data_IF_776046285290
#
_entry.id   IF_776046285290
#
_cell.length_a   1.000
_cell.length_b   1.000
_cell.length_c   1.000
_cell.angle_alpha   90.00
_cell.angle_beta   90.00
_cell.angle_gamma   90.00
#
_symmetry.space_group_name_H-M   'P 1'
#
loop_
_entity.id
_entity.type
_entity.pdbx_description
1 polymer ?
#
# COMPACT_ATOMS: atom_id res chain seq x y z
N UNK A 1 -14.35 14.54 -12.83
CA UNK A 1 -14.28 13.51 -11.52
C UNK A 1 -14.49 11.86 -12.00
N UNK A 2 -13.94 11.32 -12.29
CA UNK A 2 -13.40 9.88 -12.23
C UNK A 2 -13.67 9.30 -10.92
N UNK A 3 -14.33 8.71 -10.15
CA UNK A 3 -15.07 8.18 -9.13
C UNK A 3 -13.50 7.22 -9.00
N UNK A 4 -12.38 7.51 -7.90
CA UNK A 4 -11.67 6.38 -8.04
C UNK A 4 -12.87 5.56 -6.77
N UNK A 5 -13.49 4.48 -7.31
CA UNK A 5 -13.91 3.44 -6.60
C UNK A 5 -12.12 2.87 -6.56
N UNK A 6 -11.66 2.89 -4.83
CA UNK A 6 -10.77 1.79 -4.32
C UNK A 6 -12.12 0.70 -3.97
N UNK A 7 -12.20 -0.42 -4.96
CA UNK A 7 -13.11 -1.58 -5.27
C UNK A 7 -12.04 -2.11 -3.67
N UNK A 8 -12.37 -1.97 -2.36
CA UNK A 8 -12.54 -3.46 -2.10
C UNK A 8 -13.34 -4.70 -2.81
N UNK A 9 -12.41 -5.01 -3.19
CA UNK A 9 -13.19 -6.05 -4.14
C UNK A 9 -13.10 -7.54 -3.21
N UNK A 10 -14.46 -7.19 -2.62
CA UNK A 10 -14.98 -8.27 -1.89
C UNK A 10 -15.58 -9.58 -2.94
N UNK A 11 -14.37 -9.91 -3.19
CA UNK A 11 -14.46 -11.22 -3.95
C UNK A 11 -15.61 -12.11 -3.14
N UNK A 12 -16.30 -12.53 -3.57
CA UNK A 12 -18.02 -13.12 -3.36
C UNK A 12 -16.79 -14.61 -4.17
N UNK A 13 -16.27 -15.46 -3.34
CA UNK A 13 -15.86 -16.84 -3.96
C UNK A 13 -17.03 -17.72 -4.72
N UNK A 14 -17.04 -17.57 -6.23
CA UNK A 14 -18.46 -18.54 -6.57
C UNK A 14 -17.79 -19.82 -6.37
N UNK A 15 -18.42 -20.58 -4.86
CA UNK A 15 -18.35 -22.04 -5.38
C UNK A 15 -18.80 -22.71 -5.96
N UNK A 16 -18.06 -23.01 -6.79
CA UNK A 16 -18.14 -23.65 -8.07
C UNK A 16 -17.82 -25.26 -7.17
N UNK A 17 -19.01 -25.74 -7.07
CA UNK A 17 -19.02 -27.16 -6.41
C UNK A 17 -19.02 -28.08 -7.53
N UNK A 18 -18.05 -28.40 -8.27
CA UNK A 18 -17.80 -29.78 -8.96
C UNK A 18 -17.59 -31.17 -7.93
N UNK A 19 -18.84 -31.65 -7.75
CA UNK A 19 -18.65 -32.65 -7.79
C UNK A 19 -17.90 -34.19 -8.60
N UNK A 20 -17.04 -34.41 -8.24
CA UNK A 20 -15.90 -35.40 -9.35
C UNK A 20 -15.90 -36.34 -7.58
N UNK A 21 -16.80 -37.27 -8.07
CA UNK A 21 -16.32 -38.63 -7.02
C UNK A 21 -14.85 -39.54 -7.13
N UNK A 22 -14.47 -39.41 -6.43
CA UNK A 22 -13.11 -40.47 -5.96
C UNK A 22 -12.66 -39.94 -4.04
N UNK A 23 -13.14 -40.84 -3.34
CA UNK A 23 -12.50 -41.11 -2.32
C UNK A 23 -11.41 -41.52 -2.35
N UNK A 24 -10.34 -40.56 -1.50
CA UNK A 24 -9.52 -40.64 -0.43
C UNK A 24 -8.59 -39.52 -0.16
N UNK A 25 -8.21 -39.15 1.30
CA UNK A 25 -7.34 -38.30 1.75
C UNK A 25 -7.04 -37.01 1.03
N UNK A 26 -8.09 -36.01 1.06
CA UNK A 26 -7.81 -34.50 0.86
C UNK A 26 -7.51 -34.02 2.51
N UNK A 27 -7.02 -34.17 3.01
CA UNK A 27 -6.55 -32.91 4.17
C UNK A 27 -6.78 -31.69 3.72
N UNK A 28 -7.72 -30.81 4.21
CA UNK A 28 -8.47 -29.38 3.47
C UNK A 28 -7.44 -29.02 4.06
N UNK A 29 -6.12 -28.38 3.14
CA UNK A 29 -5.08 -27.57 4.09
C UNK A 29 -5.16 -26.00 4.52
N UNK A 30 -5.94 -25.82 5.69
CA UNK A 30 -6.30 -24.67 6.20
C UNK A 30 -5.26 -23.40 5.16
N UNK A 31 -5.61 -22.70 4.61
CA UNK A 31 -4.89 -21.31 4.09
C UNK A 31 -4.54 -20.69 4.89
N UNK A 32 -5.30 -20.14 6.50
CA UNK A 32 -4.91 -19.23 6.93
C UNK A 32 -4.10 -19.24 8.18
N UNK A 33 -3.64 -21.08 8.13
CA UNK A 33 -2.68 -21.10 9.32
C UNK A 33 -1.54 -22.75 8.63
N UNK A 34 -1.03 -22.15 7.38
CA UNK A 34 -0.21 -22.86 6.47
C UNK A 34 1.29 -22.52 7.13
N UNK A 35 2.05 -23.59 7.46
CA UNK A 35 3.26 -23.58 7.99
C UNK A 35 4.56 -23.99 7.33
N UNK A 36 5.70 -23.15 6.92
CA UNK A 36 6.72 -24.00 6.24
C UNK A 36 6.84 -25.00 6.61
N UNK A 37 7.66 -26.22 5.97
CA UNK A 37 7.87 -27.54 6.22
C UNK A 37 8.93 -28.21 5.46
N UNK A 38 9.59 -28.36 5.52
CA UNK A 38 10.72 -29.21 4.24
C UNK A 38 9.58 -30.03 3.47
N UNK A 39 8.53 -30.63 3.57
CA UNK A 39 8.00 -30.98 1.80
C UNK A 39 7.42 -29.76 1.20
N UNK A 40 7.56 -28.57 1.89
CA UNK A 40 6.99 -27.32 0.91
C UNK A 40 7.91 -26.05 0.53
N UNK A 41 9.04 -26.64 1.37
CA UNK A 41 10.39 -25.84 1.26
C UNK A 41 10.92 -25.35 -0.15
N UNK A 42 11.00 -25.90 -1.02
CA UNK A 42 11.09 -25.55 -2.56
C UNK A 42 10.37 -24.96 -3.13
N UNK A 43 9.12 -24.99 -3.40
CA UNK A 43 8.26 -24.65 -3.62
C UNK A 43 7.83 -22.96 -3.37
N UNK A 44 8.19 -23.21 -1.44
CA UNK A 44 7.63 -21.75 -0.81
C UNK A 44 9.07 -21.07 -1.32
N UNK A 45 10.40 -21.30 -1.01
CA UNK A 45 11.58 -20.31 -1.49
C UNK A 45 11.31 -19.74 -3.04
N UNK A 46 10.77 -20.85 -4.12
CA UNK A 46 10.43 -20.52 -5.43
C UNK A 46 9.25 -19.01 -5.36
N UNK A 47 8.55 -19.38 -5.01
CA UNK A 47 7.37 -18.45 -4.85
C UNK A 47 7.94 -17.33 -4.06
N UNK A 48 8.07 -17.22 -3.25
CA UNK A 48 8.93 -15.69 -2.51
C UNK A 48 10.23 -15.34 -3.73
N UNK A 49 10.91 -16.06 -4.02
CA UNK A 49 11.35 -15.36 -5.11
C UNK A 49 11.07 -14.77 -6.03
N UNK A 50 9.86 -15.63 -6.91
CA UNK A 50 9.08 -14.87 -8.04
C UNK A 50 8.46 -13.44 -8.14
N UNK A 51 7.37 -13.42 -6.62
CA UNK A 51 6.66 -12.39 -6.01
C UNK A 51 8.05 -11.44 -5.93
N UNK A 52 9.06 -11.31 -4.91
CA UNK A 52 9.64 -10.56 -4.84
C UNK A 52 10.65 -9.84 -6.27
N UNK A 53 10.93 -10.74 -6.95
CA UNK A 53 11.37 -10.47 -8.66
C UNK A 53 10.07 -9.57 -9.17
N UNK A 54 9.01 -9.75 -9.05
CA UNK A 54 8.00 -9.09 -9.61
C UNK A 54 8.13 -8.09 -9.04
N UNK A 55 7.78 -7.74 -7.73
CA UNK A 55 7.79 -6.43 -6.97
C UNK A 55 9.28 -5.54 -7.15
N UNK A 56 9.91 -6.04 -7.76
CA UNK A 56 11.29 -5.24 -8.68
C UNK A 56 10.95 -4.66 -9.81
N UNK A 57 10.66 -5.50 -10.52
CA UNK A 57 9.47 -5.16 -11.62
C UNK A 57 9.07 -4.34 -11.66
N UNK A 58 8.11 -3.97 -11.04
CA UNK A 58 6.78 -2.86 -10.84
C UNK A 58 7.71 -1.99 -10.06
N UNK A 59 8.18 -1.82 -9.53
CA UNK A 59 8.78 -0.69 -8.45
C UNK A 59 9.81 -0.14 -9.88
N UNK A 60 10.53 -0.80 -10.63
CA UNK A 60 11.19 -0.34 -11.62
C UNK A 60 10.82 0.66 -12.55
N UNK A 61 9.70 0.02 -13.05
CA UNK A 61 8.82 0.38 -13.44
C UNK A 61 8.17 1.49 -13.67
N UNK A 62 7.72 1.73 -12.45
CA UNK A 62 7.02 2.82 -11.60
C UNK A 62 8.29 3.92 -11.69
N UNK A 63 9.66 3.70 -11.20
CA UNK A 63 10.37 4.69 -11.02
C UNK A 63 10.83 4.91 -12.59
N UNK A 64 11.08 4.32 -13.33
CA UNK A 64 11.35 5.39 -14.94
C UNK A 64 10.23 5.50 -15.52
N UNK A 65 8.71 5.63 -14.98
CA UNK A 65 7.91 5.59 -15.48
C UNK A 65 7.94 7.80 -15.36
N UNK A 66 7.95 7.55 -13.52
CA UNK A 66 8.59 9.02 -13.14
C UNK A 66 9.62 9.64 -13.68
N UNK A 67 10.93 8.89 -14.00
CA UNK A 67 11.97 9.67 -13.70
C UNK A 67 12.34 9.99 -15.20
N UNK A 68 12.05 8.84 -15.99
CA UNK A 68 13.03 8.65 -17.53
C UNK A 68 11.81 8.49 -18.90
N UNK A 69 10.86 7.90 -18.85
CA UNK A 69 9.63 7.85 -19.63
C UNK A 69 8.49 7.21 -19.79
N UNK A 70 7.38 7.98 -19.60
CA UNK A 70 6.00 7.62 -19.19
C UNK A 70 5.37 7.82 -20.74
N UNK A 71 5.15 6.57 -21.34
CA UNK A 71 4.54 5.82 -22.44
C UNK A 71 5.04 6.59 -23.56
N UNK A 72 4.64 7.54 -24.78
CA UNK A 72 4.93 7.81 -25.97
C UNK A 72 6.11 9.43 -25.45
N UNK A 73 5.50 9.64 -24.38
CA UNK A 73 6.18 11.05 -23.97
C UNK A 73 7.32 10.96 -23.45
N UNK A 74 7.87 12.30 -22.87
CA UNK A 74 8.80 12.59 -21.62
C UNK A 74 8.70 11.62 -20.31
N UNK A 75 9.34 12.07 -19.37
CA UNK A 75 9.43 11.20 -17.98
C UNK A 75 8.04 11.79 -17.11
N UNK A 76 6.92 11.03 -16.58
CA UNK A 76 5.96 11.81 -16.05
C UNK A 76 6.04 12.59 -14.95
N UNK A 77 7.81 13.13 -14.31
CA UNK A 77 7.83 14.04 -13.96
C UNK A 77 7.84 14.90 -14.45
N UNK A 78 8.61 15.62 -15.20
CA UNK A 78 8.34 16.73 -16.80
C UNK A 78 7.29 16.67 -16.47
N UNK A 79 6.38 15.76 -17.15
CA UNK A 79 4.62 16.41 -17.36
C UNK A 79 3.93 17.01 -16.27
N UNK A 80 4.35 16.18 -15.33
CA UNK A 80 3.35 16.86 -13.96
C UNK A 80 4.66 18.22 -13.41
N UNK A 81 5.62 18.65 -13.31
CA UNK A 81 6.07 19.94 -13.06
C UNK A 81 5.42 21.19 -13.98
N UNK A 82 5.48 20.53 -15.51
CA UNK A 82 5.46 21.30 -16.54
C UNK A 82 3.55 21.76 -17.27
N UNK A 83 2.30 20.87 -16.67
CA UNK A 83 1.36 21.49 -16.52
C UNK A 83 0.84 22.52 -15.66
N UNK A 84 -0.07 22.79 -15.68
CA UNK A 84 -1.12 23.50 -15.14
C UNK A 84 -0.26 23.68 -13.21
N UNK A 85 0.16 24.72 -13.02
CA UNK A 85 0.34 23.92 -11.53
C UNK A 85 -0.77 24.17 -10.84
N UNK A 86 -1.93 24.68 -10.82
CA UNK A 86 -3.01 24.87 -10.11
C UNK A 86 -3.56 22.87 -10.77
N UNK A 87 -3.68 22.43 -11.40
CA UNK A 87 -3.98 20.91 -11.58
C UNK A 87 -3.12 20.16 -11.21
N UNK A 88 -2.01 20.21 -11.18
CA UNK A 88 -0.94 19.31 -10.56
C UNK A 88 -0.87 19.44 -8.88
N UNK A 89 -1.68 20.59 -8.59
CA UNK A 89 -1.75 20.79 -6.77
C UNK A 89 -3.25 20.22 -6.26
N UNK A 90 -3.99 20.68 -7.43
CA UNK A 90 -5.21 20.03 -6.74
C UNK A 90 -5.03 18.30 -6.91
N UNK A 91 -4.24 17.63 -8.05
CA UNK A 91 -4.45 16.31 -8.08
C UNK A 91 -3.29 15.17 -6.96
N UNK A 92 -2.41 16.69 -6.66
CA UNK A 92 -1.78 16.30 -4.94
C UNK A 92 -2.58 16.08 -4.12
N UNK A 93 -3.35 16.72 -3.75
CA UNK A 93 -4.05 17.08 -2.59
C UNK A 93 -5.80 16.08 -2.82
N UNK A 94 -6.05 16.11 -4.00
CA UNK A 94 -7.07 14.56 -4.29
C UNK A 94 -6.15 13.21 -3.79
N UNK A 95 -5.00 13.19 -4.25
CA UNK A 95 -4.62 11.39 -3.85
C UNK A 95 -4.11 11.83 -2.44
N UNK A 96 -4.31 12.68 -1.16
CA UNK A 96 -3.60 13.37 0.14
C UNK A 96 -5.31 12.81 0.80
N UNK A 97 -6.29 13.26 0.33
CA UNK A 97 -7.40 13.30 0.60
C UNK A 97 -8.05 11.89 0.07
N UNK A 98 -7.76 10.65 -0.71
CA UNK A 98 -8.20 9.52 -1.26
C UNK A 98 -7.85 8.95 -0.03
N UNK A 99 -5.99 8.79 0.30
CA UNK A 99 -5.75 7.84 0.97
C UNK A 99 -5.99 8.23 2.37
N UNK A 100 -6.04 9.43 2.75
CA UNK A 100 -7.21 9.99 4.22
C UNK A 100 -8.63 9.46 4.41
N UNK A 101 -9.06 8.90 3.40
CA UNK A 101 -10.48 8.25 3.28
C UNK A 101 -10.45 7.14 3.43
N UNK A 102 -9.45 6.41 2.70
CA UNK A 102 -9.00 4.91 2.49
C UNK A 102 -8.20 4.35 3.82
N UNK A 103 -7.62 4.94 4.41
CA UNK A 103 -7.45 4.52 6.17
C UNK A 103 -8.39 4.58 7.12
N UNK A 104 -8.96 5.69 6.83
CA UNK A 104 -10.03 5.79 7.71
C UNK A 104 -11.34 4.96 7.48
N UNK A 105 -11.44 4.38 6.50
CA UNK A 105 -12.75 3.97 6.04
C UNK A 105 -13.13 2.76 5.85
N UNK A 106 -11.98 2.10 5.43
CA UNK A 106 -11.38 1.03 4.76
C UNK A 106 -10.80 0.05 5.44
N UNK A 107 -9.07 0.63 5.53
CA UNK A 107 -7.76 -0.34 6.56
C UNK A 107 -8.82 -0.25 8.19
N UNK A 108 -8.95 0.69 8.23
CA UNK A 108 -9.38 0.60 9.51
C UNK A 108 -11.03 0.26 10.09
N UNK A 109 -11.86 1.12 9.43
CA UNK A 109 -13.20 1.24 9.57
C UNK A 109 -13.93 -0.42 8.88
N UNK A 110 -13.90 -1.00 7.70
CA UNK A 110 -14.30 -1.98 7.54
C UNK A 110 -13.79 -3.19 8.08
N UNK A 111 -12.73 -3.35 8.94
CA UNK A 111 -12.42 -4.63 9.89
C UNK A 111 -13.22 -3.95 11.15
N UNK A 112 -13.32 -2.82 11.64
CA UNK A 112 -14.19 -2.39 12.57
C UNK A 112 -16.10 -3.15 12.52
N UNK A 113 -16.74 -2.20 11.23
CA UNK A 113 -17.93 -2.69 11.20
C UNK A 113 -18.19 -4.15 11.41
N UNK A 114 -17.19 -4.86 10.50
CA UNK A 114 -17.60 -6.41 10.73
C UNK A 114 -17.13 -7.01 11.81
N UNK A 115 -16.34 -6.00 12.91
CA UNK A 115 -16.57 -6.58 14.04
C UNK A 115 -17.52 -6.32 14.98
N UNK A 116 -18.05 -5.23 14.67
CA UNK A 116 -19.49 -4.85 15.53
C UNK A 116 -20.22 -5.23 14.99
N UNK A 117 -20.86 -6.02 13.90
CA UNK A 117 -21.91 -6.53 13.39
C UNK A 117 -21.68 -7.86 13.64
N UNK A 118 -21.25 -8.60 14.80
CA UNK A 118 -21.13 -9.90 14.46
C UNK A 118 -20.61 -11.16 13.50
N UNK A 119 -19.37 -10.36 12.84
CA UNK A 119 -18.77 -11.18 11.53
C UNK A 119 -17.08 -10.92 12.13
N UNK A 120 -16.78 -11.34 13.60
CA UNK A 120 -15.65 -10.91 14.31
C UNK A 120 -14.14 -12.13 13.27
N UNK A 121 -14.63 -12.93 13.11
CA UNK A 121 -13.49 -14.12 12.33
C UNK A 121 -13.15 -13.39 11.40
N UNK A 122 -14.09 -12.74 10.50
CA UNK A 122 -14.00 -11.86 8.82
C UNK A 122 -13.14 -10.59 9.37
N UNK A 123 -13.59 -9.88 10.51
CA UNK A 123 -12.93 -8.93 10.64
C UNK A 123 -11.10 -8.81 11.08
N UNK A 124 -11.05 -9.87 11.89
CA UNK A 124 -9.58 -10.51 11.95
C UNK A 124 -8.89 -10.87 10.52
N UNK A 125 -9.47 -11.62 10.04
CA UNK A 125 -8.93 -11.44 8.51
C UNK A 125 -8.85 -10.56 7.36
N UNK A 126 -9.55 -9.42 7.71
CA UNK A 126 -9.72 -8.24 6.91
C UNK A 126 -8.96 -7.09 6.86
N UNK A 127 -8.32 -6.57 8.56
CA UNK A 127 -7.04 -6.19 8.43
C UNK A 127 -5.85 -6.21 7.70
N UNK A 128 -5.25 -5.22 6.60
CA UNK A 128 -4.21 -5.13 6.12
C UNK A 128 -2.96 -5.22 6.81
N UNK A 129 -1.74 -5.82 6.39
CA UNK A 129 -0.35 -6.09 7.16
C UNK A 129 -0.55 -6.84 8.61
N UNK A 130 -1.71 -7.45 8.30
CA UNK A 130 -1.76 -8.41 9.91
C UNK A 130 -0.73 -9.61 10.00
N UNK A 131 -0.13 -10.20 9.05
CA UNK A 131 0.69 -11.23 9.51
C UNK A 131 1.86 -10.66 9.94
N UNK A 132 2.18 -9.85 9.66
CA UNK A 132 3.26 -8.96 10.56
C UNK A 132 3.13 -7.88 11.87
N UNK A 133 2.41 -8.01 11.97
CA UNK A 133 1.40 -6.84 12.84
C UNK A 133 1.55 -5.24 12.80
N UNK A 134 1.84 -5.30 11.51
CA UNK A 134 2.31 -4.12 11.05
C UNK A 134 1.48 -3.18 10.93
N UNK A 135 -0.10 -2.76 10.85
CA UNK A 135 -0.92 -2.42 10.41
C UNK A 135 -0.91 -1.38 10.69
N UNK A 136 -0.70 -0.76 12.15
CA UNK A 136 -1.00 0.76 12.95
C UNK A 136 0.46 1.38 12.40
N UNK A 137 1.69 0.98 12.03
CA UNK A 137 2.46 1.60 11.25
C UNK A 137 2.60 1.99 9.69
N UNK A 138 2.06 0.77 9.26
CA UNK A 138 1.36 1.18 7.91
C UNK A 138 1.01 1.86 7.25
N UNK A 139 -0.47 2.62 8.22
CA UNK A 139 -1.25 3.43 8.45
C UNK A 139 -1.16 4.30 8.58
N UNK A 140 -0.65 4.63 9.40
CA UNK A 140 0.54 5.72 10.07
C UNK A 140 1.61 6.37 9.16
N UNK A 141 2.01 5.18 8.05
CA UNK A 141 3.17 5.68 7.39
C UNK A 141 2.40 6.16 6.00
N UNK A 142 1.25 6.06 5.51
CA UNK A 142 0.33 6.51 5.07
C UNK A 142 -0.49 7.95 5.02
N UNK A 143 -0.59 8.34 6.29
CA UNK A 143 -0.78 9.80 7.00
C UNK A 143 0.64 10.53 6.60
N UNK A 144 2.29 10.30 6.86
CA UNK A 144 3.06 10.58 6.65
C UNK A 144 3.34 10.57 5.31
N UNK A 145 2.59 10.17 4.23
CA UNK A 145 2.97 10.40 2.70
C UNK A 145 1.97 11.76 3.09
N UNK A 146 0.77 12.09 3.23
CA UNK A 146 0.28 13.25 3.38
C UNK A 146 1.13 14.21 3.90
N UNK A 147 1.42 14.36 5.03
CA UNK A 147 2.68 15.25 5.80
C UNK A 147 3.79 14.77 4.45
N UNK A 148 4.25 14.41 4.15
CA UNK A 148 5.62 14.81 3.41
C UNK A 148 4.99 15.63 1.87
N UNK A 149 3.81 15.45 1.21
CA UNK A 149 3.30 16.28 0.24
C UNK A 149 3.08 17.50 0.95
N UNK A 150 2.34 17.67 1.92
CA UNK A 150 1.99 18.89 2.57
C UNK A 150 3.41 19.75 2.83
N UNK A 151 4.21 19.36 3.24
CA UNK A 151 5.52 19.83 3.67
C UNK A 151 6.82 20.03 2.76
N UNK A 152 6.08 19.35 1.47
CA UNK A 152 7.35 19.22 0.60
C UNK A 152 8.76 18.78 0.91
N UNK A 153 8.67 17.72 2.01
CA UNK A 153 10.33 16.76 2.05
C UNK A 153 9.78 15.80 2.99
N UNK A 154 10.39 14.90 3.05
CA UNK A 154 10.36 13.33 3.29
C UNK A 154 10.98 13.24 5.18
N UNK A 155 11.12 14.41 5.13
CA UNK A 155 12.05 14.65 6.80
C UNK A 155 11.14 14.63 8.27
N UNK A 156 10.10 15.14 7.82
CA UNK A 156 9.24 15.95 8.60
C UNK A 156 9.57 17.84 8.68
N UNK A 157 10.56 18.02 8.15
CA UNK A 157 10.37 19.16 7.72
C UNK A 157 10.14 20.11 6.96
N UNK A 158 9.77 21.85 7.28
CA UNK A 158 9.07 22.04 5.99
C UNK A 158 9.36 23.07 5.29
N UNK A 159 9.80 22.46 4.09
CA UNK A 159 10.55 23.44 2.85
C UNK A 159 9.50 24.73 2.65
N UNK A 160 10.74 25.75 2.35
CA UNK A 160 10.13 26.86 1.97
C UNK A 160 9.23 26.79 0.72
N UNK A 161 9.59 25.75 -0.11
CA UNK A 161 8.57 25.78 -1.54
C UNK A 161 7.51 24.54 -1.24
N UNK A 162 7.09 24.57 -0.25
CA UNK A 162 5.51 23.32 0.56
C UNK A 162 4.47 24.16 0.01
N UNK A 163 3.52 23.49 -0.01
CA UNK A 163 2.12 23.91 0.21
C UNK A 163 1.49 24.21 1.80
N UNK A 164 2.48 23.99 2.89
CA UNK A 164 2.10 24.17 4.25
C UNK A 164 2.89 26.06 3.98
N UNK A 165 3.89 26.39 3.04
CA UNK A 165 4.42 27.49 3.42
C UNK A 165 3.15 28.49 2.65
N UNK A 166 2.74 27.86 1.58
CA UNK A 166 1.89 28.57 0.40
C UNK A 166 0.95 28.74 1.01
N UNK A 167 0.16 28.14 1.56
CA UNK A 167 -0.56 28.16 2.17
C UNK A 167 -0.85 29.20 3.92
N UNK A 168 0.05 29.05 4.26
CA UNK A 168 0.49 29.83 5.30
C UNK A 168 0.29 31.22 5.02
N UNK A 169 0.93 31.51 3.98
CA UNK A 169 1.03 33.44 3.24
C UNK A 169 -0.40 33.98 3.14
N UNK A 170 -1.43 33.45 2.70
CA UNK A 170 -2.83 33.09 2.38
C UNK A 170 -3.80 32.88 4.32
N UNK A 171 -3.29 32.34 4.26
CA UNK A 171 -4.50 31.63 5.18
C UNK A 171 -3.56 30.84 6.38
N UNK A 172 -2.93 31.63 7.40
CA UNK A 172 -2.11 31.11 8.43
C UNK A 172 -2.49 30.09 9.40
N UNK A 173 -4.35 30.20 9.70
CA UNK A 173 -5.05 29.63 10.70
C UNK A 173 -5.16 28.20 9.83
N UNK A 174 -5.63 27.78 8.41
CA UNK A 174 -5.62 26.74 7.51
C UNK A 174 -4.57 26.16 7.60
N UNK A 175 -2.96 26.46 7.55
CA UNK A 175 -1.96 25.80 7.50
C UNK A 175 -1.87 25.23 9.08
N UNK A 176 -1.81 26.00 9.85
CA UNK A 176 -1.90 25.24 11.32
C UNK A 176 -2.88 24.10 11.60
N UNK A 177 -4.12 24.31 11.30
CA UNK A 177 -5.12 23.09 10.85
C UNK A 177 -5.27 22.20 10.23
N UNK A 178 -4.40 22.33 8.88
CA UNK A 178 -3.83 21.07 8.18
C UNK A 178 -2.55 20.14 8.78
N UNK A 179 -2.10 20.62 9.23
CA UNK A 179 -0.85 20.22 10.33
C UNK A 179 -1.15 19.53 11.88
N UNK A 180 -2.21 20.28 12.25
CA UNK A 180 -2.64 19.63 13.62
C UNK A 180 -3.80 18.42 13.24
N UNK A 181 -4.36 18.19 11.75
CA UNK A 181 -4.94 17.47 11.60
C UNK A 181 -4.07 15.91 10.80
N UNK A 182 -3.14 16.43 10.39
CA UNK A 182 -2.05 15.19 9.83
C UNK A 182 -1.02 14.59 11.23
N UNK A 183 -1.33 15.43 11.97
CA UNK A 183 -0.49 14.95 13.35
C UNK A 183 -1.30 14.62 14.08
N UNK A 184 -2.54 14.48 14.84
CA UNK A 184 -3.93 14.31 14.94
C UNK A 184 -4.08 12.91 14.55
N UNK A 185 -4.28 12.99 13.26
CA UNK A 185 -4.25 11.34 12.58
C UNK A 185 -3.49 10.33 12.57
N UNK A 186 -2.00 10.57 12.47
CA UNK A 186 -1.09 9.70 12.82
C UNK A 186 -0.88 9.29 14.62
N UNK A 187 -1.18 10.36 14.82
CA UNK A 187 -0.99 9.95 16.33
C UNK A 187 -2.25 8.98 17.53
N UNK A 188 -3.00 9.44 16.46
CA UNK A 188 -5.16 8.76 16.61
C UNK A 188 -4.65 6.65 16.29
N UNK A 189 -4.04 6.82 15.29
CA UNK A 189 -3.49 5.53 14.23
C UNK A 189 -2.60 4.76 15.30
N UNK A 190 -1.82 5.73 15.70
CA UNK A 190 -0.46 4.82 16.88
C UNK A 190 -1.27 4.70 18.05
N UNK A 191 -2.84 5.26 18.53
CA UNK A 191 -3.07 4.85 20.12
C UNK A 191 -3.59 3.64 20.09
N UNK A 192 -3.80 3.26 18.96
CA UNK A 192 -4.72 1.97 19.23
C UNK A 192 -3.88 0.95 19.89
N UNK A 193 -4.11 0.06 20.21
CA UNK A 193 -3.26 -0.85 21.59
C UNK A 193 -2.74 -2.03 19.91
N UNK A 194 -1.46 -2.39 20.30
CA UNK A 194 -0.36 -3.34 19.23
C UNK A 194 -1.28 -4.87 19.63
N UNK A 195 -1.50 -5.69 18.37
CA UNK A 195 -1.57 -5.17 17.39
C UNK A 195 -3.25 -4.78 16.90
N UNK A 196 -3.45 -3.70 15.89
CA UNK A 196 -4.84 -3.88 15.64
C UNK A 196 -5.58 -4.60 15.47
N UNK A 197 -5.06 -5.57 14.50
CA UNK A 197 -6.10 -6.90 14.65
C UNK A 197 -6.76 -7.59 16.07
N UNK A 198 -6.19 -7.52 17.36
CA UNK A 198 -6.81 -8.23 18.17
C UNK A 198 -7.09 -6.61 18.85
N UNK A 199 -7.30 -5.56 18.58
CA UNK A 199 -7.93 -4.46 19.45
C UNK A 199 -8.89 -3.82 18.28
N UNK A 200 -9.91 -4.37 17.39
CA UNK A 200 -10.12 -3.93 16.36
C UNK A 200 -11.50 -2.91 16.62
N UNK A 201 -12.16 -3.29 18.13
CA UNK A 201 -12.94 -2.46 18.52
C UNK A 201 -13.09 -1.47 19.29
N UNK A 202 -11.74 -1.23 19.47
CA UNK A 202 -11.00 -0.48 20.59
C UNK A 202 -11.48 1.17 20.39
N UNK A 203 -11.67 2.18 21.83
CA UNK A 203 -12.45 3.24 21.67
C UNK A 203 -11.20 4.60 20.74
N UNK A 204 -10.04 3.90 20.61
CA UNK A 204 -8.61 4.25 19.87
C UNK A 204 -8.83 3.98 18.29
N UNK A 205 -9.39 2.53 17.78
CA UNK A 205 -9.54 2.66 16.63
C UNK A 205 -10.28 3.69 15.93
N UNK A 206 -11.95 3.52 17.11
CA UNK A 206 -13.17 5.11 16.53
C UNK A 206 -12.56 6.17 16.68
N UNK A 207 -11.61 6.72 17.77
CA UNK A 207 -10.76 7.80 17.46
C UNK A 207 -9.83 8.27 16.02
N UNK A 208 -9.05 6.83 16.05
CA UNK A 208 -8.49 7.13 14.45
C UNK A 208 -9.63 7.65 12.94
N UNK A 209 -10.05 6.52 12.97
CA UNK A 209 -11.53 6.65 12.03
C UNK A 209 -11.75 7.99 12.08
N UNK A 210 -12.06 8.61 13.00
CA UNK A 210 -12.77 10.02 13.37
C UNK A 210 -11.52 11.71 13.23
N UNK A 211 -10.45 11.18 13.08
CA UNK A 211 -8.91 11.97 13.10
C UNK A 211 -8.81 11.75 11.31
N UNK A 212 -9.11 10.33 11.13
CA UNK A 212 -8.70 10.77 9.10
C UNK A 212 -9.72 11.26 8.95
N UNK A 213 -11.04 11.04 9.01
CA UNK A 213 -12.14 11.44 8.30
C UNK A 213 -12.18 13.45 8.51
N UNK A 214 -11.85 13.69 9.99
CA UNK A 214 -11.24 15.01 10.31
C UNK A 214 -9.88 15.76 8.98
N UNK A 215 -8.93 14.63 8.93
CA UNK A 215 -8.23 14.96 8.10
C UNK A 215 -8.69 15.07 6.74
N UNK A 216 -9.68 14.72 6.29
CA UNK A 216 -10.23 14.36 4.84
C UNK A 216 -10.99 15.24 4.77
N UNK A 217 -11.58 15.85 5.68
CA UNK A 217 -12.38 17.25 5.71
C UNK A 217 -11.67 18.30 5.32
N UNK A 218 -10.44 18.38 6.13
CA UNK A 218 -9.95 19.80 5.80
C UNK A 218 -8.94 19.82 4.91
N UNK A 219 -8.59 18.70 4.02
CA UNK A 219 -8.60 18.25 3.02
C UNK A 219 -9.11 18.43 1.74
N UNK A 220 -10.21 18.21 1.54
CA UNK A 220 -11.05 18.05 0.55
C UNK A 220 -11.91 19.24 0.92
N UNK A 221 -12.70 19.79 1.97
CA UNK A 221 -12.85 21.25 1.69
C UNK A 221 -11.84 22.30 1.82
N UNK A 222 -11.33 22.77 3.15
CA UNK A 222 -10.86 23.89 3.46
C UNK A 222 -9.19 24.06 2.75
N UNK A 223 -8.70 23.60 2.40
CA UNK A 223 -7.39 23.09 2.04
C UNK A 223 -7.84 23.37 0.14
N UNK A 224 -8.68 22.72 -0.07
CA UNK A 224 -8.84 22.63 -1.94
C UNK A 224 -9.13 24.33 -2.63
N UNK A 225 -10.30 24.67 -1.45
CA UNK A 225 -10.95 26.03 -1.82
C UNK A 225 -10.03 27.02 -1.61
N UNK A 226 -8.28 26.86 -0.66
CA UNK A 226 -7.93 27.69 -0.35
C UNK A 226 -6.53 28.03 -1.61
N UNK A 227 -6.24 26.92 -2.10
CA UNK A 227 -5.69 26.90 -3.29
C UNK A 227 -5.54 27.62 -4.42
N UNK A 228 -6.86 27.90 -4.72
CA UNK A 228 -7.31 28.57 -6.19
C UNK A 228 -7.13 29.93 -5.78
N UNK A 229 -6.64 30.67 -4.61
CA UNK A 229 -6.35 31.91 -4.50
C UNK A 229 -4.81 31.72 -4.70
N UNK A 230 -4.09 31.04 -4.97
CA UNK A 230 -2.85 31.50 -4.06
C UNK A 230 -2.53 31.17 -6.09
N UNK A 231 -1.20 32.32 -5.98
CA UNK A 231 -0.50 32.43 -7.39
C UNK A 231 0.10 31.54 -7.97
N UNK A 232 -0.13 31.16 -9.22
CA UNK A 232 0.50 30.21 -9.88
C UNK A 232 1.63 29.77 -9.94
N UNK A 233 2.26 30.98 -10.05
CA UNK A 233 3.65 30.91 -9.65
C UNK A 233 4.65 30.15 -8.96
N UNK A 234 4.17 30.51 -7.35
CA UNK A 234 4.32 29.82 -5.94
C UNK A 234 4.07 28.46 -6.60
N UNK A 235 2.55 28.25 -6.79
CA UNK A 235 2.26 27.09 -6.67
C UNK A 235 3.06 25.81 -7.95
N UNK A 236 3.46 26.37 -8.88
CA UNK A 236 4.51 25.48 -9.77
C UNK A 236 6.13 25.66 -8.85
N UNK A 237 6.44 26.57 -8.03
CA UNK A 237 7.77 25.88 -7.53
C UNK A 237 7.57 24.82 -6.34
N UNK A 238 6.49 25.21 -5.46
CA UNK A 238 5.70 24.21 -4.60
C UNK A 238 5.28 22.57 -5.37
N UNK A 239 4.73 22.58 -6.67
CA UNK A 239 5.16 21.60 -7.37
C UNK A 239 6.62 20.46 -7.92
N UNK A 240 7.91 21.45 -8.75
CA UNK A 240 8.60 21.10 -8.38
C UNK A 240 9.59 20.57 -7.43
N UNK A 241 9.14 21.37 -6.44
CA UNK A 241 9.53 20.55 -4.87
C UNK A 241 8.96 19.32 -4.54
N UNK A 242 7.85 19.40 -4.86
CA UNK A 242 7.40 17.99 -4.35
C UNK A 242 7.70 16.82 -5.55
N UNK A 243 7.67 17.19 -6.31
CA UNK A 243 8.30 15.98 -7.23
C UNK A 243 9.54 15.71 -7.22
N UNK A 244 10.73 16.57 -7.26
CA UNK A 244 12.45 16.46 -6.99
C UNK A 244 12.66 15.92 -5.81
N UNK A 245 11.76 16.64 -4.59
CA UNK A 245 12.18 15.97 -2.66
C UNK A 245 11.27 15.53 -2.21
N UNK A 246 10.24 14.82 -3.03
CA UNK A 246 9.36 13.80 -2.03
C UNK A 246 9.25 12.59 -3.47
N UNK A 247 8.30 12.90 -4.54
CA UNK A 247 7.79 11.77 -5.17
C UNK A 247 9.10 11.21 -5.97
N UNK A 248 10.08 11.76 -6.13
CA UNK A 248 10.89 10.83 -7.39
C UNK A 248 12.11 10.52 -6.39
N UNK A 249 12.24 10.97 -5.13
CA UNK A 249 13.59 9.97 -3.99
C UNK A 249 12.80 9.14 -3.27
N UNK A 250 11.14 8.90 -2.91
CA UNK A 250 10.63 7.70 -2.65
C UNK A 250 10.54 6.53 -3.70
N UNK A 251 10.07 6.96 -4.79
CA UNK A 251 9.97 5.76 -5.66
C UNK A 251 11.37 5.45 -6.29
N UNK A 252 12.75 5.99 -6.06
CA UNK A 252 14.19 5.63 -5.63
C UNK A 252 14.56 4.52 -4.79
N UNK A 253 13.84 5.08 -3.49
CA UNK A 253 14.12 4.33 -2.68
C UNK A 253 13.08 3.28 -2.49
N UNK A 254 11.76 3.03 -2.91
CA UNK A 254 11.42 1.83 -3.14
C UNK A 254 12.15 0.72 -4.44
N UNK A 255 12.32 1.04 -5.15
CA UNK A 255 12.80 0.82 -5.94
C UNK A 255 14.41 0.03 -5.70
N UNK A 256 15.44 0.54 -4.77
CA UNK A 256 16.52 -0.01 -4.24
C UNK A 256 15.79 -0.88 -3.01
N UNK A 257 15.07 -0.50 -2.17
CA UNK A 257 14.55 -1.60 -1.12
C UNK A 257 13.88 -2.76 -1.81
N UNK A 258 12.94 -2.92 -2.34
CA UNK A 258 12.71 -3.98 -3.19
C UNK A 258 13.90 -4.83 -3.83
N UNK A 259 14.87 -4.52 -4.51
CA UNK A 259 16.37 -5.08 -5.30
C UNK A 259 16.81 -5.53 -3.52
N UNK A 260 16.81 -4.78 -2.84
CA UNK A 260 17.82 -5.90 -1.28
C UNK A 260 16.73 -6.52 -1.03
N UNK A 261 15.27 -6.64 -1.01
CA UNK A 261 13.86 -7.75 -0.66
C UNK A 261 14.92 -8.96 -1.37
N UNK A 262 14.36 -8.66 -2.46
CA UNK A 262 14.88 -9.95 -3.29
C UNK A 262 15.96 -10.61 -3.02
N UNK A 263 17.49 -9.79 -2.66
CA UNK A 263 18.48 -10.59 -2.30
C UNK A 263 18.58 -10.82 -1.12
N UNK A 264 17.39 -10.53 0.09
CA UNK A 264 17.33 -11.26 0.76
C UNK A 264 16.51 -12.60 0.98
N UNK A 265 15.40 -12.82 -0.25
CA UNK A 265 14.66 -13.48 -0.23
C UNK A 265 15.51 -14.80 -1.24
N UNK A 266 16.65 -14.28 -1.99
CA UNK A 266 17.33 -15.52 -2.81
C UNK A 266 18.29 -16.07 -1.78
N UNK A 267 18.85 -15.24 -1.04
CA UNK A 267 20.16 -15.52 0.37
C UNK A 267 19.09 -16.64 0.79
N UNK A 268 17.80 -16.70 1.46
CA UNK A 268 16.85 -17.48 2.15
C UNK A 268 16.70 -18.89 1.08
N UNK A 269 16.44 -18.51 0.24
CA UNK A 269 15.66 -19.39 -0.89
C UNK A 269 17.07 -20.74 -1.32
N UNK A 270 18.19 -20.34 -1.10
CA UNK A 270 19.53 -20.92 -1.77
C UNK A 270 20.16 -21.30 -0.16
N UNK A 271 19.89 -20.91 1.17
CA UNK A 271 20.46 -21.51 2.39
C UNK A 271 19.17 -21.05 3.44
N UNK A 272 18.44 -21.84 3.72
CA UNK A 272 17.04 -21.53 4.02
C UNK A 272 17.47 -21.82 5.60
N UNK A 273 17.29 -20.74 6.33
CA UNK A 273 17.70 -20.63 8.44
C UNK A 273 16.16 -19.86 8.68
N UNK A 274 16.19 -20.06 10.08
CA UNK A 274 15.49 -18.67 10.77
C UNK A 274 15.92 -17.17 10.96
N UNK A 275 17.30 -17.58 10.78
CA UNK A 275 18.04 -15.94 10.39
C UNK A 275 17.71 -15.85 9.49
N UNK A 276 18.02 -16.35 8.27
CA UNK A 276 17.70 -15.84 6.75
C UNK A 276 15.91 -15.30 6.69
N UNK A 277 15.19 -15.94 7.14
CA UNK A 277 14.03 -15.79 7.19
C UNK A 277 13.27 -14.13 8.25
N UNK A 278 14.22 -14.15 9.28
CA UNK A 278 14.25 -13.01 9.97
C UNK A 278 14.86 -11.98 9.06
N UNK A 279 16.15 -12.11 8.10
CA UNK A 279 16.14 -11.31 7.27
C UNK A 279 15.57 -10.48 6.26
N UNK A 280 14.89 -11.67 5.43
CA UNK A 280 13.73 -11.41 4.54
C UNK A 280 12.71 -10.60 5.76
N UNK A 281 12.30 -10.75 6.75
CA UNK A 281 11.04 -9.77 7.41
C UNK A 281 11.99 -8.56 7.77
N UNK A 282 12.76 -8.51 7.94
CA UNK A 282 13.66 -7.01 8.04
C UNK A 282 13.69 -6.37 6.80
N UNK A 283 14.01 -7.11 5.46
CA UNK A 283 14.34 -6.17 4.61
C UNK A 283 12.88 -5.81 3.96
N UNK A 284 11.61 -6.79 4.18
CA UNK A 284 10.59 -6.43 3.70
C UNK A 284 9.61 -5.51 4.68
N UNK A 285 9.93 -5.31 5.75
CA UNK A 285 9.55 -3.45 6.23
C UNK A 285 10.47 -2.54 5.85
N UNK A 286 11.58 -2.75 5.71
CA UNK A 286 12.44 -1.63 4.70
C UNK A 286 11.86 -1.54 3.58
N UNK A 287 11.81 -2.37 2.68
CA UNK A 287 11.00 -1.79 1.78
C UNK A 287 9.66 -1.66 0.78
N UNK A 288 8.67 -1.85 2.25
CA UNK A 288 7.31 -1.10 2.46
C UNK A 288 7.07 0.00 3.05
N UNK A 289 8.15 0.67 3.76
CA UNK A 289 8.26 1.95 4.58
C UNK A 289 8.29 3.03 3.09
N UNK A 290 9.31 2.81 2.26
CA UNK A 290 9.06 3.82 0.87
C UNK A 290 7.51 3.65 -0.44
N UNK A 291 6.72 2.23 -0.12
CA UNK A 291 5.57 1.98 -0.42
C UNK A 291 4.70 3.03 0.24
N UNK A 292 4.83 2.47 1.53
CA UNK A 292 3.94 3.44 2.47
C UNK A 292 3.39 4.68 2.31
N UNK A 293 4.37 5.39 2.13
CA UNK A 293 4.86 6.81 2.57
C UNK A 293 5.00 7.34 1.03
N UNK A 294 3.84 6.68 0.12
CA UNK A 294 4.25 6.69 -1.39
C UNK A 294 2.23 6.87 -1.50
N UNK A 295 1.15 6.18 -0.53
CA UNK A 295 -0.09 6.39 -1.25
C UNK A 295 -0.76 7.46 -1.10
N UNK A 296 -0.37 8.78 -0.52
CA UNK A 296 -0.78 10.21 -1.16
C UNK A 296 -0.62 10.21 -2.21
N UNK A 297 -0.06 9.73 -3.37
CA UNK A 297 0.54 10.09 -4.60
C UNK A 297 0.29 8.82 -5.75
N UNK A 298 -1.34 7.91 -5.20
CA UNK A 298 -1.50 6.75 -6.40
C UNK A 298 -2.04 7.16 -7.52
N UNK A 299 -1.45 8.03 -8.24
CA UNK A 299 -2.20 8.87 -9.59
C UNK A 299 -0.54 8.64 -10.75
N UNK A 300 -1.21 8.65 -11.66
CA UNK A 300 -0.66 8.79 -12.52
C UNK A 300 -0.11 6.78 -13.31
N UNK A 301 1.36 6.73 -13.06
CA UNK A 301 1.74 5.72 -13.72
C UNK A 301 1.37 4.55 -12.78
N UNK A 302 1.58 5.03 -11.84
CA UNK A 302 1.39 3.64 -10.32
C UNK A 302 0.02 3.05 -10.41
N UNK A 303 -1.32 4.03 -10.85
CA UNK A 303 -3.01 4.04 -11.10
C UNK A 303 -3.65 3.08 -12.60
N UNK A 304 -2.75 4.08 -13.48
CA UNK A 304 -2.63 3.79 -14.70
C UNK A 304 -2.04 2.41 -15.76
N UNK A 305 -1.23 1.99 -14.66
CA UNK A 305 -0.46 0.46 -15.14
C UNK A 305 -1.10 -0.64 -14.39
N UNK A 306 -1.81 -0.60 -13.60
CA UNK A 306 -2.34 -1.37 -12.24
C UNK A 306 -0.55 -1.83 -11.99
N UNK A 307 -0.33 -0.87 -11.70
CA UNK A 307 1.23 -1.01 -10.95
C UNK A 307 0.77 -1.10 -9.07
N UNK A 308 -0.23 -0.98 -8.82
CA UNK A 308 -0.95 -0.49 -7.42
C UNK A 308 -1.73 -1.73 -6.98
N UNK A 309 -2.20 -2.08 -7.27
CA UNK A 309 -2.51 -4.10 -6.99
C UNK A 309 -1.55 -4.99 -7.50
N UNK A 310 -0.82 -4.52 -8.47
CA UNK A 310 0.52 -5.57 -8.63
C UNK A 310 1.12 -5.86 -7.10
N UNK A 311 1.19 -4.79 -7.18
CA UNK A 311 2.46 -4.23 -5.69
C UNK A 311 1.82 -4.66 -4.43
N UNK A 312 0.64 -4.34 -4.13
CA UNK A 312 -0.47 -4.23 -2.88
C UNK A 312 -1.71 -4.60 -2.75
N UNK A 313 -2.05 -5.47 -3.66
CA UNK A 313 -3.41 -5.95 -3.21
C UNK A 313 -3.37 -6.39 -2.22
N UNK A 314 -5.06 -6.03 -1.59
CA UNK A 314 -5.48 -6.44 -0.34
C UNK A 314 -7.13 -6.42 -0.67
N UNK A 315 -7.50 -7.83 -0.37
CA UNK A 315 -7.28 -9.15 0.10
C UNK A 315 -6.52 -9.82 -0.96
N UNK A 316 -5.87 -10.99 0.16
CA UNK A 316 -5.23 -12.13 -0.78
C UNK A 316 -6.46 -13.55 -1.24
N UNK A 317 -6.22 -14.08 -2.63
CA UNK A 317 -6.67 -15.22 -2.21
C UNK A 317 -5.61 -15.93 -1.58
N UNK A 318 -6.18 -16.45 -0.57
CA UNK A 318 -5.13 -17.48 0.42
C UNK A 318 -4.77 -19.38 -0.39
N UNK A 319 -5.98 -19.51 -0.81
CA UNK A 319 -6.83 -20.99 -1.54
C UNK A 319 -5.41 -20.97 -2.55
N UNK A 320 -5.93 -19.55 -3.25
CA UNK A 320 -4.78 -19.42 -4.37
C UNK A 320 -3.02 -19.51 -4.38
N UNK A 321 -3.03 -18.92 -3.55
CA UNK A 321 -1.76 -18.90 -2.27
C UNK A 321 -1.28 -19.92 -2.39
N UNK A 322 -1.92 -20.94 -1.78
CA UNK A 322 -1.68 -22.94 -1.29
C UNK A 322 -1.66 -23.43 -2.75
N UNK A 323 -2.87 -23.53 -3.81
CA UNK A 323 -2.97 -23.90 -5.21
C UNK A 323 -1.34 -23.65 -5.27
N UNK A 324 -0.72 -22.69 -5.40
CA UNK A 324 0.64 -22.19 -6.46
C UNK A 324 1.70 -22.71 -5.75
N UNK A 325 1.67 -23.00 -3.98
CA UNK A 325 2.64 -23.58 -3.50
C UNK A 325 2.90 -25.26 -3.34
N UNK A 326 2.02 -25.62 -3.93
CA UNK A 326 1.65 -27.08 -4.18
C UNK A 326 1.63 -27.82 -5.94
N UNK A 327 1.61 -26.67 -6.89
CA UNK A 327 1.49 -26.69 -7.90
C UNK A 327 3.08 -26.41 -8.98
N UNK A 328 3.70 -25.21 -7.97
CA UNK A 328 4.80 -24.46 -8.73
C UNK A 328 3.78 -23.85 -10.08
N UNK A 329 2.97 -23.83 -10.38
CA UNK A 329 2.81 -22.62 -11.13
C UNK A 329 2.51 -21.37 -11.01
N UNK A 330 4.03 -21.04 -11.76
CA UNK A 330 4.11 -19.43 -11.44
C UNK A 330 3.50 -18.76 -12.68
N UNK A 331 2.98 -19.11 -13.44
CA UNK A 331 2.22 -18.55 -14.44
C UNK A 331 0.98 -17.66 -14.04
N UNK A 332 0.11 -17.80 -12.84
CA UNK A 332 -0.92 -17.46 -12.66
C UNK A 332 -0.79 -15.73 -12.16
N UNK A 333 -0.01 -15.75 -11.86
CA UNK A 333 0.83 -14.48 -11.01
C UNK A 333 0.41 -13.15 -12.32
N UNK A 334 0.58 -13.73 -13.38
CA UNK A 334 1.25 -12.84 -14.51
C UNK A 334 -0.33 -12.72 -15.37
N UNK A 335 -0.11 -11.39 -15.56
CA UNK A 335 -1.25 -11.17 -16.62
C UNK A 335 -0.73 -10.28 -17.97
N UNK A 336 -1.42 -10.60 -19.19
CA UNK A 336 -1.10 -9.61 -20.38
C UNK A 336 -2.26 -9.02 -20.89
N UNK A 337 -1.81 -7.39 -21.12
CA UNK A 337 -2.87 -6.64 -21.74
C UNK A 337 -2.17 -5.09 -21.60
N UNK A 338 -3.55 -4.22 -21.95
CA UNK A 338 -4.05 -2.93 -21.17
C UNK A 338 -4.90 -3.01 -19.65
N UNK A 339 -4.15 -2.87 -18.59
CA UNK A 339 -4.45 -2.76 -17.56
C UNK A 339 -6.48 -2.45 -17.62
N UNK A 340 -7.28 -3.41 -17.05
CA UNK A 340 -8.75 -3.25 -17.22
C UNK A 340 -8.72 -3.61 -15.55
N UNK A 341 -9.51 -2.18 -14.53
CA UNK A 341 -9.68 -2.84 -13.69
C UNK A 341 -10.75 -3.70 -13.38
N UNK A 342 -11.60 -3.67 -13.88
CA UNK A 342 -12.93 -4.62 -14.16
C UNK A 342 -12.55 -5.63 -15.42
N UNK A 343 -11.67 -6.52 -14.94
CA UNK A 343 -10.79 -7.66 -15.61
C UNK A 343 -10.30 -8.65 -14.38
N UNK A 344 -11.49 -9.91 -13.88
CA UNK A 344 -11.51 -11.04 -13.45
C UNK A 344 -10.10 -11.36 -13.16
N UNK A 345 -9.58 -11.53 -14.13
CA UNK A 345 -8.30 -12.40 -14.96
C UNK A 345 -7.17 -11.49 -14.30
N UNK A 346 -7.72 -10.17 -14.12
CA UNK A 346 -5.92 -9.29 -13.58
C UNK A 346 -6.15 -9.26 -12.48
N UNK A 347 -7.30 -9.41 -11.80
CA UNK A 347 -7.39 -9.04 -10.29
C UNK A 347 -7.16 -10.07 -9.75
N UNK A 348 -7.69 -11.27 -10.21
CA UNK A 348 -7.02 -13.30 -9.63
C UNK A 348 -5.61 -12.83 -9.56
N UNK A 349 -5.17 -12.41 -10.85
CA UNK A 349 -3.59 -12.65 -11.09
C UNK A 349 -3.16 -11.85 -10.09
N UNK A 350 -3.54 -10.28 -9.35
CA UNK A 350 -2.96 -9.47 -8.25
C UNK A 350 -3.39 -9.72 -6.93
N UNK A 351 -4.32 -10.70 -6.60
CA UNK A 351 -4.05 -10.97 -5.46
C UNK A 351 -3.49 -12.35 -5.04
N UNK A 352 -2.63 -12.69 -6.18
CA UNK A 352 -1.40 -13.86 -5.39
C UNK A 352 -0.16 -13.27 -5.87
N UNK A 353 0.63 -11.98 -5.63
CA UNK A 353 1.53 -11.29 -5.77
C UNK A 353 1.52 -10.03 -4.91
N UNK A 354 2.88 -9.50 -4.74
CA UNK A 354 2.81 -7.96 -4.46
C UNK A 354 3.73 -8.45 -2.92
N UNK A 355 3.06 -7.24 -1.83
CA UNK A 355 3.95 -7.23 -0.45
C UNK A 355 3.22 -8.21 0.31
N UNK A 356 1.87 -7.80 0.29
CA UNK A 356 1.23 -8.93 0.91
C UNK A 356 1.02 -10.41 1.09
N UNK A 357 1.02 -10.80 -0.29
CA UNK A 357 1.79 -12.41 -0.54
C UNK A 357 2.87 -12.85 0.15
N UNK A 358 3.90 -11.85 -0.19
CA UNK A 358 5.62 -11.77 -0.02
C UNK A 358 5.13 -11.55 1.76
N UNK A 359 4.65 -10.88 2.23
CA UNK A 359 3.73 -10.89 3.85
C UNK A 359 3.46 -12.21 4.66
N UNK A 360 2.67 -13.09 3.55
CA UNK A 360 2.10 -13.90 4.32
C UNK A 360 3.28 -15.16 3.83
N UNK A 361 4.23 -14.93 3.32
CA UNK A 361 5.18 -16.02 2.73
C UNK A 361 6.12 -15.90 3.95
N UNK A 362 6.22 -15.01 4.77
CA UNK A 362 7.83 -14.49 5.46
C UNK A 362 6.98 -14.38 6.78
N UNK A 363 6.02 -13.47 7.26
CA UNK A 363 4.99 -13.33 8.98
C UNK A 363 4.29 -14.69 9.36
N UNK A 364 4.20 -15.19 10.01
CA UNK A 364 2.86 -15.28 10.88
C UNK A 364 2.80 -14.81 12.39
N UNK A 365 1.94 -14.82 12.88
CA UNK A 365 1.18 -13.99 13.83
C UNK A 365 2.04 -12.88 14.13
N UNK A 366 2.39 -11.73 13.60
CA UNK A 366 3.10 -11.11 14.00
C UNK A 366 5.19 -11.61 13.97
N UNK A 367 5.46 -12.60 13.97
CA UNK A 367 6.98 -12.80 13.98
C UNK A 367 6.86 -13.25 12.49
N UNK A 368 8.79 -13.00 12.83
CA UNK A 368 8.99 -14.05 10.85
C UNK A 368 8.95 -15.64 11.57
N UNK A 369 8.55 -16.57 9.67
CA UNK A 369 8.11 -17.81 9.79
C UNK A 369 9.63 -18.24 10.37
N UNK A 370 9.69 -19.78 11.15
CA UNK A 370 10.85 -20.55 11.47
C UNK A 370 10.52 -21.93 10.67
N UNK A 371 11.57 -22.30 10.24
CA UNK A 371 11.83 -23.82 9.65
C UNK A 371 11.94 -24.71 10.98
N UNK A 372 10.88 -25.77 10.70
CA UNK A 372 10.77 -26.92 12.04
C UNK A 372 12.20 -27.49 11.84
#
# INVERSE_FOLDING_TARGET
>A
MKKFFYLSALSLGMMCSITACSDDDTTTIDAKNLDYTAENASSWGNYMRVVAQLLVNDATALYDDWAVKYNEGGSYADFFKNQDALTSVEQLIDGCVDIANEVGTAKIGDPYDLFIHNNEEKALYAVESWYSWHSREDYRNNIYSIRNAYYGTRTGAISESSLSKAVAAVNANLDTEVKKAIDDAAAAIWAIPSPFRNNINSPEAVSAMEACATLEGVLKGSLKNCIESIDKTVLAEVVRNYVDVVVLPTYSDLKAGNQALFDAVETFRTSPSNANFKACATAWLAARTPWETSEAFLFGPVADKGLDPNMDSWPLDQDGIVQILTSGNYSDLNWDGDYDEEDDKIAGAQALRGYHTLEYLIFKDGEARTIQ
#
